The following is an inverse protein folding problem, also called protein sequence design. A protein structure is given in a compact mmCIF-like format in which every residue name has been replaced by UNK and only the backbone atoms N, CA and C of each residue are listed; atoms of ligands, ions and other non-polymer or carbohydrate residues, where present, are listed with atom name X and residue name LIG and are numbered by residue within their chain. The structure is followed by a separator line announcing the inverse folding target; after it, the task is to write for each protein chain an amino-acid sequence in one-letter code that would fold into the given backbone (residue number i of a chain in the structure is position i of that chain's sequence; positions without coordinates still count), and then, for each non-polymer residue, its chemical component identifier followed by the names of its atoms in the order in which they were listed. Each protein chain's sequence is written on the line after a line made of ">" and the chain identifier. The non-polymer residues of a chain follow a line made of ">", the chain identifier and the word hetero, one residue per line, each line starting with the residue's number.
data_IF_327256111138
#
_entry.id   IF_327256111138
#
_cell.length_a   1.000
_cell.length_b   1.000
_cell.length_c   1.000
_cell.angle_alpha   90.00
_cell.angle_beta   90.00
_cell.angle_gamma   90.00
#
_symmetry.space_group_name_H-M   'P 1'
#
loop_
_entity.id
_entity.type
_entity.pdbx_description
1 polymer ?
#
# COMPACT_ATOMS: atom_id res chain seq x y z
N UNK A 1 -8.68 -6.23 4.03
CA UNK A 1 -7.17 -6.85 3.44
C UNK A 1 -6.57 -8.17 2.63
N UNK A 2 -5.51 -8.05 1.70
CA UNK A 2 -5.11 -9.58 0.68
C UNK A 2 -4.50 -10.24 1.81
N UNK A 3 -3.82 -11.16 1.00
CA UNK A 3 -2.45 -11.45 1.57
C UNK A 3 -1.24 -10.64 1.90
N UNK A 4 -1.24 -10.26 0.67
CA UNK A 4 0.37 -9.17 0.77
C UNK A 4 0.11 -8.14 1.65
N UNK A 5 -0.99 -7.51 1.74
CA UNK A 5 -1.57 -6.39 2.68
C UNK A 5 -1.14 -6.55 4.17
N UNK A 6 -1.57 -8.10 4.05
CA UNK A 6 -1.30 -8.82 5.85
C UNK A 6 -0.19 -9.15 6.25
N UNK A 7 0.66 -9.45 4.96
CA UNK A 7 2.05 -9.88 5.24
C UNK A 7 3.10 -8.69 5.42
N UNK A 8 2.52 -7.52 4.48
CA UNK A 8 2.92 -6.33 4.78
C UNK A 8 2.28 -5.09 6.19
N UNK A 9 1.95 -5.70 7.01
CA UNK A 9 1.24 -4.90 8.26
C UNK A 9 1.97 -6.04 9.30
N UNK A 10 2.32 -7.26 9.25
CA UNK A 10 3.02 -7.77 9.85
C UNK A 10 4.62 -7.57 9.93
N UNK A 11 4.76 -6.95 8.83
CA UNK A 11 6.64 -6.78 8.97
C UNK A 11 6.61 -5.40 9.38
N UNK A 12 5.38 -4.30 9.38
CA UNK A 12 5.74 -2.60 10.24
C UNK A 12 5.63 -3.08 11.59
N UNK A 13 4.58 -4.43 11.98
CA UNK A 13 4.44 -4.54 13.36
C UNK A 13 5.64 -5.22 13.88
N UNK A 14 6.41 -6.24 13.32
CA UNK A 14 7.70 -6.34 13.60
C UNK A 14 9.03 -5.25 14.47
N UNK A 15 8.71 -4.98 12.85
CA UNK A 15 9.73 -3.32 12.95
C UNK A 15 8.99 -2.38 14.17
N UNK A 16 7.98 -2.53 14.76
CA UNK A 16 7.50 -1.76 15.44
C UNK A 16 7.03 -0.06 14.92
N UNK A 17 6.54 -0.39 13.55
CA UNK A 17 6.77 0.75 12.86
C UNK A 17 4.91 1.20 12.77
N UNK A 18 4.84 2.33 13.38
CA UNK A 18 3.13 2.49 13.66
C UNK A 18 2.41 2.66 11.95
N UNK A 19 1.29 2.36 11.99
CA UNK A 19 0.66 2.58 11.15
C UNK A 19 -1.05 2.41 10.68
N UNK A 20 -1.58 2.82 9.83
CA UNK A 20 -3.10 2.93 9.83
C UNK A 20 -3.57 2.35 8.26
N UNK A 21 -4.64 0.96 8.37
CA UNK A 21 -4.74 0.62 7.42
C UNK A 21 -6.13 1.79 6.26
N UNK A 22 -5.72 1.66 5.16
CA UNK A 22 -7.06 2.12 4.52
C UNK A 22 -7.38 3.69 5.10
N UNK A 23 -6.41 4.31 5.29
CA UNK A 23 -6.60 6.04 6.34
C UNK A 23 -7.50 6.82 5.65
N UNK A 24 -7.51 7.11 4.62
CA UNK A 24 -8.50 7.65 3.75
C UNK A 24 -8.68 7.64 2.27
N UNK A 25 -9.59 8.13 1.89
CA UNK A 25 -9.65 8.08 0.15
C UNK A 25 -8.95 9.92 -0.20
N UNK A 26 -8.56 10.01 -1.71
CA UNK A 26 -7.85 10.79 -2.44
C UNK A 26 -9.24 11.07 -3.31
N UNK A 27 -10.05 12.24 -3.56
CA UNK A 27 -10.95 12.49 -5.04
C UNK A 27 -9.88 12.41 -6.31
N UNK A 28 -9.98 11.96 -7.03
CA UNK A 28 -9.47 12.17 -8.15
C UNK A 28 -9.72 12.58 -9.26
N UNK A 29 -10.98 12.36 -9.68
CA UNK A 29 -12.12 12.79 -10.86
C UNK A 29 -13.66 13.18 -10.34
N UNK A 30 -14.01 14.22 -11.02
CA UNK A 30 -15.66 14.21 -11.13
C UNK A 30 -16.24 14.15 -12.31
N UNK A 31 -17.21 13.81 -12.61
CA UNK A 31 -18.24 14.24 -13.96
C UNK A 31 -19.20 15.93 -13.63
N UNK A 32 -19.76 15.79 -14.59
CA UNK A 32 -20.11 17.00 -14.98
C UNK A 32 -21.03 18.05 -13.79
N UNK A 33 -21.94 16.85 -13.15
CA UNK A 33 -22.58 16.93 -12.05
C UNK A 33 -21.80 16.99 -10.86
N UNK A 34 -21.05 17.16 -10.61
CA UNK A 34 -20.26 16.31 -9.96
C UNK A 34 -20.25 15.11 -9.17
N UNK A 35 -20.56 14.40 -9.37
CA UNK A 35 -20.49 13.09 -9.11
C UNK A 35 -19.02 12.57 -8.61
N UNK A 36 -18.54 12.12 -8.19
CA UNK A 36 -17.02 11.37 -7.31
C UNK A 36 -17.12 10.09 -8.84
N UNK A 37 -16.12 10.37 -10.00
CA UNK A 37 -15.49 9.25 -10.89
C UNK A 37 -14.32 8.34 -10.68
N UNK A 38 -13.49 9.04 -9.87
CA UNK A 38 -12.20 8.20 -9.26
C UNK A 38 -11.46 8.67 -8.20
N UNK A 39 -10.96 7.87 -7.30
CA UNK A 39 -10.37 8.26 -6.21
C UNK A 39 -9.34 7.22 -5.79
N UNK A 40 -8.23 7.43 -5.20
CA UNK A 40 -7.01 6.92 -4.58
C UNK A 40 -7.01 6.79 -3.50
N UNK A 41 -6.92 5.32 -2.71
CA UNK A 41 -6.96 5.22 -1.33
C UNK A 41 -6.15 4.22 -1.23
N UNK A 42 -4.82 4.65 -0.75
CA UNK A 42 -3.53 4.09 -0.35
C UNK A 42 -3.72 2.98 0.94
N UNK A 43 -3.28 1.69 0.82
CA UNK A 43 -3.53 0.79 1.24
C UNK A 43 -2.87 0.84 3.02
N UNK A 44 -1.89 1.57 3.09
CA UNK A 44 -1.50 1.99 4.02
C UNK A 44 -1.30 3.69 4.62
N UNK A 45 -1.09 4.43 6.11
CA UNK A 45 -0.40 4.90 6.07
C UNK A 45 0.54 4.92 7.17
N UNK A 46 1.92 5.73 7.43
CA UNK A 46 2.97 5.60 8.58
C UNK A 46 2.87 7.17 8.96
N UNK A 47 2.29 7.55 10.32
CA UNK A 47 2.49 8.76 10.66
C UNK A 47 3.68 8.97 11.24
N UNK A 48 4.74 8.70 11.50
CA UNK A 48 6.14 9.00 12.07
C UNK A 48 6.67 9.64 10.56
N UNK A 49 6.73 9.02 9.47
CA UNK A 49 7.32 9.75 8.59
C UNK A 49 6.43 10.17 7.33
N UNK A 50 5.05 10.43 7.89
CA UNK A 50 3.69 11.27 7.09
C UNK A 50 4.01 10.43 5.36
N UNK A 51 3.50 9.43 5.35
CA UNK A 51 3.72 8.26 4.34
C UNK A 51 3.03 7.46 4.33
N UNK A 52 1.75 7.77 3.05
CA UNK A 52 1.17 6.56 2.10
C UNK A 52 1.95 5.73 1.42
N UNK A 53 1.58 4.22 1.72
CA UNK A 53 2.45 3.10 0.29
C UNK A 53 0.86 2.39 0.04
N UNK A 54 1.24 2.55 -1.20
CA UNK A 54 0.35 1.53 -2.09
C UNK A 54 0.64 0.04 -2.43
N UNK A 55 0.56 -1.02 -2.28
CA UNK A 55 1.18 -2.04 -2.32
C UNK A 55 0.74 -2.73 -3.76
N UNK A 56 2.10 -2.80 -4.88
CA UNK A 56 1.28 -3.15 -6.15
C UNK A 56 2.02 -4.73 -6.41
N UNK A 57 1.55 -5.24 -6.63
CA UNK A 57 1.86 -6.69 -7.90
C UNK A 57 2.45 -6.04 -9.57
N UNK A 58 3.22 -7.21 -9.87
CA UNK A 58 4.06 -7.06 -11.18
C UNK A 58 3.12 -7.38 -12.41
N UNK A 59 1.09 -7.07 -12.18
CA UNK A 59 1.13 -7.35 -13.32
C UNK A 59 0.71 -6.43 -14.07
N UNK A 60 1.80 -5.82 -15.00
CA UNK A 60 1.67 -4.79 -15.79
C UNK A 60 0.44 -4.12 -15.92
N UNK A 61 -0.44 -4.37 -16.66
CA UNK A 61 -1.78 -4.12 -16.58
C UNK A 61 -2.21 -3.03 -15.55
N UNK A 62 -2.18 -3.65 -14.09
CA UNK A 62 -2.76 -3.00 -13.39
C UNK A 62 -1.89 -1.84 -12.41
N UNK A 63 -0.37 -2.27 -13.04
CA UNK A 63 0.78 -1.04 -12.39
C UNK A 63 0.69 0.32 -13.35
N UNK A 64 0.35 0.24 -14.96
CA UNK A 64 -0.04 1.50 -15.77
C UNK A 64 -1.60 2.39 -15.05
N UNK A 65 -2.52 1.57 -14.32
CA UNK A 65 -3.65 2.10 -13.98
C UNK A 65 -3.28 2.71 -12.44
N UNK A 66 -2.52 2.41 -11.77
CA UNK A 66 -2.41 2.80 -10.48
C UNK A 66 -1.20 3.93 -10.53
N UNK A 67 -0.32 3.64 -11.67
CA UNK A 67 0.65 5.25 -11.99
C UNK A 67 -0.33 6.14 -12.73
N UNK A 68 -0.84 5.89 -12.93
CA UNK A 68 -2.12 7.50 -13.99
C UNK A 68 -2.31 7.69 -12.63
N UNK A 69 -3.08 6.86 -11.61
CA UNK A 69 -3.86 7.73 -10.77
C UNK A 69 -2.54 8.15 -9.70
N UNK A 70 -1.48 7.79 -9.17
CA UNK A 70 -0.69 8.44 -8.57
C UNK A 70 -0.04 9.51 -8.94
N UNK A 71 -0.04 9.88 -10.64
CA UNK A 71 0.11 10.69 -11.34
C UNK A 71 -0.75 12.10 -10.92
N UNK A 72 -2.27 11.62 -11.08
CA UNK A 72 -2.89 12.73 -11.04
C UNK A 72 -3.39 13.03 -9.34
N UNK A 73 -2.76 11.82 -8.66
CA UNK A 73 -2.85 12.55 -7.29
C UNK A 73 -1.39 13.10 -6.98
N UNK A 74 -0.07 13.48 -7.11
CA UNK A 74 0.82 14.65 -7.37
C UNK A 74 0.41 15.54 -8.07
N UNK A 75 -0.03 15.79 -8.81
CA UNK A 75 -1.02 16.94 -9.31
C UNK A 75 -2.12 17.73 -8.51
N UNK A 76 -2.90 16.69 -8.03
CA UNK A 76 -4.03 17.34 -7.23
C UNK A 76 -3.92 17.75 -5.69
N UNK A 77 -2.65 16.91 -5.31
CA UNK A 77 -2.31 17.04 -3.73
C UNK A 77 -0.71 16.83 -3.57
N UNK A 78 -0.21 17.72 -3.81
CA UNK A 78 1.47 17.67 -4.36
C UNK A 78 1.83 17.89 -2.96
N UNK A 79 1.38 18.16 -1.72
CA UNK A 79 1.52 17.93 -0.59
C UNK A 79 1.85 16.38 -0.16
N UNK A 80 1.40 15.18 -0.75
CA UNK A 80 0.79 14.21 -0.19
C UNK A 80 1.38 12.66 -0.41
N UNK A 81 2.70 12.85 0.45
CA UNK A 81 3.77 11.65 0.29
C UNK A 81 3.38 10.42 -0.17
N UNK A 82 3.47 9.71 -1.10
CA UNK A 82 3.18 8.23 -1.66
C UNK A 82 3.76 7.62 -2.22
N UNK A 83 4.31 6.56 -1.86
CA UNK A 83 4.55 5.33 -2.81
C UNK A 83 4.29 4.02 -3.02
N UNK A 84 5.02 3.41 -4.00
CA UNK A 84 4.31 2.63 -4.80
C UNK A 84 5.35 1.51 -3.81
N UNK A 85 4.74 0.42 -3.38
CA UNK A 85 5.78 -1.25 -2.99
C UNK A 85 5.57 -1.78 -3.64
N UNK A 86 6.23 -2.35 -3.94
CA UNK A 86 6.06 -3.83 -5.04
C UNK A 86 6.37 -4.97 -4.13
N UNK A 87 5.58 -6.01 -4.27
CA UNK A 87 5.96 -7.20 -3.79
C UNK A 87 6.98 -7.96 -3.15
N UNK A 88 7.39 -8.14 -4.89
CA UNK A 88 9.04 -8.46 -4.98
C UNK A 88 10.03 -7.95 -4.14
N UNK A 89 10.01 -6.68 -3.88
CA UNK A 89 11.02 -5.61 -3.68
C UNK A 89 10.98 -5.58 -2.35
N UNK A 90 9.98 -6.03 -1.28
CA UNK A 90 10.29 -6.24 -0.21
C UNK A 90 10.53 -7.07 0.60
N UNK A 91 9.58 -8.38 -0.24
CA UNK A 91 9.99 -9.96 0.08
C UNK A 91 11.62 -10.27 -0.44
N UNK A 92 12.33 -9.48 -1.36
CA UNK A 92 13.97 -9.65 -1.53
C UNK A 92 14.33 -8.63 -0.14
N UNK A 93 13.91 -7.89 0.24
CA UNK A 93 14.40 -6.75 1.45
C UNK A 93 14.50 -8.09 2.42
N UNK A 94 13.38 -8.32 3.20
CA UNK A 94 13.01 -9.41 4.11
C UNK A 94 14.29 -10.58 3.88
N UNK A 95 13.94 -11.14 2.73
CA UNK A 95 14.85 -12.69 2.70
C UNK A 95 16.55 -12.14 2.88
N UNK A 96 17.07 -11.07 2.48
CA UNK A 96 18.11 -10.75 2.38
C UNK A 96 18.53 -9.92 3.95
N UNK A 97 18.15 -9.77 4.72
CA UNK A 97 18.05 -9.64 6.31
C UNK A 97 17.88 -10.85 7.19
N UNK A 98 17.40 -12.06 6.51
CA UNK A 98 17.62 -13.03 7.41
C UNK A 98 16.42 -13.47 7.96
N UNK A 99 15.33 -12.64 7.67
CA UNK A 99 13.90 -12.70 8.17
C UNK A 99 12.96 -13.54 7.31
N UNK A 100 12.89 -14.89 8.15
CA UNK A 100 12.57 -15.67 7.60
C UNK A 100 10.92 -15.38 7.74
N UNK A 101 10.10 -15.40 6.65
CA UNK A 101 8.95 -15.57 7.05
C UNK A 101 8.55 -16.15 8.11
N UNK A 102 8.09 -15.40 8.98
CA UNK A 102 6.93 -16.36 9.90
C UNK A 102 5.60 -16.45 9.19
N UNK A 103 5.52 -18.13 8.42
CA UNK A 103 4.77 -18.39 8.02
C UNK A 103 3.80 -18.73 9.68
N UNK A 104 2.34 -17.85 8.92
CA UNK A 104 1.49 -18.15 10.16
C UNK A 104 1.67 -19.71 10.59
N UNK A 105 2.17 -19.75 11.75
CA UNK A 105 1.96 -20.97 12.52
C UNK A 105 0.44 -21.84 12.39
N UNK A 106 0.45 -22.58 11.55
CA UNK A 106 -0.84 -23.14 11.77
C UNK A 106 -0.71 -24.16 13.35
N UNK A 107 -0.99 -22.96 14.46
CA UNK A 107 -1.26 -23.94 15.55
C UNK A 107 -2.88 -24.77 15.42
N UNK A 108 -2.44 -25.94 15.46
CA UNK A 108 -3.24 -27.00 16.20
C UNK A 108 -4.76 -27.11 15.96
N UNK A 109 -5.65 -28.02 15.26
CA UNK A 109 -6.60 -28.39 15.20
C UNK A 109 -6.59 -30.25 15.43
N UNK A 110 -5.77 -30.49 16.65
CA UNK A 110 -6.34 -31.91 17.32
C UNK A 110 -7.70 -32.34 17.34
#
# INVERSE_FOLDING_TARGET
>A
MNPSEVEFARLLDYYRIEWVYEPRSFPLRWDEDGRLLEAFAPDFYLPQEDLYIELTTMRQSLVNRKNRKLRLLRELYPEINVKLIYRGDYQALLAKYGIEEAAPAAEDAE
#
